data_IF_518224044582
#
_entry.id   IF_518224044582
#
_cell.length_a   1.000
_cell.length_b   1.000
_cell.length_c   1.000
_cell.angle_alpha   90.00
_cell.angle_beta   90.00
_cell.angle_gamma   90.00
#
_symmetry.space_group_name_H-M   'P 1'
#
loop_
_entity.id
_entity.type
_entity.pdbx_description
1 polymer ?
#
# COMPACT_ATOMS: atom_id res chain seq x y z
N UNK A 1 -0.41 -16.24 11.35
CA UNK A 1 0.59 -16.65 10.87
C UNK A 1 0.29 -16.06 9.27
N UNK A 2 1.64 -16.40 8.81
CA UNK A 2 1.68 -16.02 7.56
C UNK A 2 0.86 -16.26 6.57
N UNK A 3 -0.05 -17.39 6.52
CA UNK A 3 -1.45 -17.71 5.62
C UNK A 3 -2.41 -17.09 6.26
N UNK A 4 -2.16 -16.68 7.48
CA UNK A 4 -3.99 -15.91 7.80
C UNK A 4 -3.37 -14.02 7.48
N UNK A 5 -2.02 -13.87 7.38
CA UNK A 5 -1.70 -12.34 6.69
C UNK A 5 -2.21 -12.10 5.46
N UNK A 6 -2.06 -13.41 4.16
CA UNK A 6 -2.12 -13.52 2.93
C UNK A 6 -3.33 -13.55 2.53
N UNK A 7 -4.59 -14.51 3.67
CA UNK A 7 -6.07 -14.10 3.57
C UNK A 7 -6.23 -13.09 3.65
N UNK A 8 -6.01 -11.77 4.51
CA UNK A 8 -6.59 -11.01 5.22
C UNK A 8 -6.01 -9.51 3.57
N UNK A 9 -4.80 -10.05 3.19
CA UNK A 9 -4.40 -8.85 2.21
C UNK A 9 -5.11 -9.38 0.94
N UNK A 10 -5.70 -11.17 0.45
CA UNK A 10 -6.28 -11.21 -0.47
C UNK A 10 -7.90 -10.62 -0.45
N UNK A 11 -8.07 -10.29 0.83
CA UNK A 11 -9.47 -9.61 1.21
C UNK A 11 -9.70 -8.39 1.21
N UNK A 12 -8.73 -7.19 0.85
CA UNK A 12 -8.48 -6.04 0.90
C UNK A 12 -8.55 -6.05 2.17
N UNK A 13 -7.72 -6.34 2.95
CA UNK A 13 -7.41 -5.57 4.49
C UNK A 13 -6.10 -5.41 4.82
N UNK A 14 -5.94 -4.15 5.44
CA UNK A 14 -4.32 -3.80 5.53
C UNK A 14 -3.92 -4.92 6.65
N UNK A 15 -2.81 -5.05 6.60
CA UNK A 15 -1.79 -5.91 7.17
C UNK A 15 -0.44 -5.25 7.87
N UNK A 16 -0.70 -5.36 9.26
CA UNK A 16 0.94 -5.22 9.76
C UNK A 16 1.88 -5.82 10.11
N UNK A 17 2.81 -5.61 9.73
CA UNK A 17 4.35 -6.38 10.51
C UNK A 17 4.72 -5.87 11.43
N UNK A 18 4.82 -7.11 12.36
CA UNK A 18 5.77 -6.95 13.67
C UNK A 18 7.12 -7.59 13.63
N UNK A 19 8.21 -7.53 13.75
CA UNK A 19 9.19 -7.77 13.69
C UNK A 19 10.39 -7.32 13.90
N UNK A 20 11.39 -8.14 14.57
CA UNK A 20 12.89 -7.65 14.86
C UNK A 20 12.71 -6.27 15.69
N UNK A 21 14.23 -5.77 15.50
CA UNK A 21 14.01 -4.03 15.53
C UNK A 21 13.29 -3.36 14.90
N UNK A 22 13.29 -2.08 14.72
CA UNK A 22 12.30 -1.00 14.13
C UNK A 22 13.37 -0.31 13.22
N UNK A 23 13.54 -0.17 12.37
CA UNK A 23 14.30 0.84 11.25
C UNK A 23 14.65 1.87 11.44
N UNK A 24 15.48 2.03 11.51
CA UNK A 24 16.72 3.12 11.83
C UNK A 24 16.51 4.02 10.82
N UNK A 25 15.64 5.49 10.56
CA UNK A 25 15.41 6.07 9.54
C UNK A 25 14.10 6.39 8.94
N UNK A 26 13.61 7.32 8.19
CA UNK A 26 12.31 7.40 7.62
C UNK A 26 11.25 6.61 6.81
N UNK A 27 12.01 5.29 6.32
CA UNK A 27 11.24 4.37 6.03
C UNK A 27 10.86 2.56 6.73
N UNK A 28 10.01 2.15 6.68
CA UNK A 28 10.01 1.24 6.98
C UNK A 28 10.05 0.02 5.91
N UNK A 29 10.75 -0.94 6.00
CA UNK A 29 11.48 -2.29 5.44
C UNK A 29 11.41 -3.53 5.48
N UNK A 30 10.10 -3.82 6.20
CA UNK A 30 9.59 -5.09 6.54
C UNK A 30 9.38 -5.19 8.18
N UNK A 31 10.15 -4.54 8.45
CA UNK A 31 9.73 -4.57 10.34
C UNK A 31 8.60 -4.31 10.96
N UNK A 32 8.72 -2.38 10.53
CA UNK A 32 7.09 -1.64 11.08
C UNK A 32 6.65 -1.14 9.52
N UNK A 33 5.99 -2.51 8.87
CA UNK A 33 5.50 -1.79 7.64
C UNK A 33 4.18 -2.29 7.69
N UNK A 34 2.91 -1.46 6.83
CA UNK A 34 1.86 -1.65 6.66
C UNK A 34 1.80 -1.98 5.34
N UNK A 35 0.94 -3.00 5.51
CA UNK A 35 1.12 -3.99 3.93
C UNK A 35 -0.36 -3.50 3.08
N UNK A 36 -1.13 -3.76 1.64
CA UNK A 36 -1.96 -3.84 1.46
C UNK A 36 -1.82 -4.17 0.02
N UNK A 37 -2.93 -4.37 -0.78
CA UNK A 37 -2.55 -4.92 -2.06
C UNK A 37 -2.63 -3.88 -3.08
N UNK A 38 -1.44 -3.92 -3.86
CA UNK A 38 -1.37 -2.61 -4.75
C UNK A 38 -2.02 -2.59 -5.92
N UNK A 39 -2.78 -4.23 -6.73
CA UNK A 39 -2.92 -4.03 -7.58
C UNK A 39 -4.83 -3.38 -7.33
N UNK A 40 -5.59 -3.35 -6.48
CA UNK A 40 -6.21 -2.76 -5.98
C UNK A 40 -6.30 -1.05 -6.33
N UNK A 41 -6.57 -0.49 -7.10
CA UNK A 41 -6.43 0.97 -7.61
C UNK A 41 -7.05 1.52 -6.95
N UNK A 42 -7.76 1.33 -5.81
CA UNK A 42 -7.89 2.26 -4.76
C UNK A 42 -7.07 2.54 -3.22
N UNK A 43 -6.11 1.63 -3.59
CA UNK A 43 -5.53 1.28 -2.00
C UNK A 43 -5.16 2.46 -1.81
N UNK A 44 -4.66 3.23 -2.79
CA UNK A 44 -3.90 4.93 -2.32
C UNK A 44 -4.98 5.41 -1.19
N UNK A 45 -6.38 5.32 -1.74
CA UNK A 45 -6.97 6.60 -0.97
C UNK A 45 -7.19 5.78 0.49
N UNK A 46 -7.77 4.41 0.05
CA UNK A 46 -8.10 3.46 1.24
C UNK A 46 -7.02 3.84 2.48
N UNK A 47 -5.63 3.46 2.23
CA UNK A 47 -4.49 3.41 2.60
C UNK A 47 -4.05 5.11 3.65
N UNK A 48 -4.51 5.96 2.40
CA UNK A 48 -4.21 7.46 3.02
C UNK A 48 -5.23 7.89 4.41
N UNK A 49 -6.85 7.39 3.99
CA UNK A 49 -7.96 7.62 5.09
C UNK A 49 -7.78 6.37 6.23
N UNK A 50 -7.32 5.78 6.06
CA UNK A 50 -6.87 4.68 7.63
C UNK A 50 -5.90 5.01 8.50
N UNK A 51 -4.66 5.69 7.40
CA UNK A 51 -3.86 6.96 7.97
C UNK A 51 -3.94 8.06 8.57
N UNK A 52 -4.88 8.61 8.29
CA UNK A 52 -5.29 9.60 8.56
C UNK A 52 -4.77 11.00 8.11
N UNK A 53 -4.53 11.38 6.68
CA UNK A 53 -3.30 11.94 5.97
C UNK A 53 -3.96 11.96 4.65
N UNK A 54 -3.34 13.29 4.11
CA UNK A 54 -3.71 13.99 2.71
C UNK A 54 -3.64 12.64 1.39
N UNK A 55 -4.73 13.13 1.06
CA UNK A 55 -4.65 12.01 -0.69
C UNK A 55 -3.49 11.96 -1.44
N UNK A 56 -2.95 13.19 -1.58
CA UNK A 56 -1.90 13.57 -2.66
C UNK A 56 -0.78 12.73 -2.90
N UNK A 57 -0.39 12.09 -0.65
CA UNK A 57 0.67 11.74 -0.62
C UNK A 57 1.11 10.20 -1.42
N UNK A 58 2.00 10.27 -2.02
CA UNK A 58 2.29 8.59 -2.63
C UNK A 58 2.91 7.73 -2.13
N UNK A 59 2.62 6.68 -2.51
CA UNK A 59 3.55 5.40 -1.58
C UNK A 59 4.20 4.74 -2.08
N UNK A 60 4.99 4.10 -1.89
CA UNK A 60 5.74 3.30 -1.78
C UNK A 60 5.43 1.44 -1.99
N UNK A 61 6.24 0.81 -2.99
CA UNK A 61 6.21 -0.63 -2.79
C UNK A 61 7.10 -1.69 -2.53
N UNK A 62 7.10 -2.54 -2.31
CA UNK A 62 8.43 -3.89 -2.03
C UNK A 62 8.35 -4.84 -2.77
N UNK A 63 9.33 -5.02 -3.97
CA UNK A 63 9.05 -6.26 -4.97
C UNK A 63 10.54 -7.28 -4.74
N UNK A 64 9.55 -8.70 -4.57
CA UNK A 64 11.22 -9.48 -4.83
C UNK A 64 12.32 -8.81 -5.85
N UNK A 65 13.30 -9.06 -5.20
CA UNK A 65 14.18 -9.03 -6.13
C UNK A 65 14.31 -9.37 -7.73
N UNK A 66 14.23 -10.71 -7.18
CA UNK A 66 14.49 -11.67 -8.79
C UNK A 66 13.14 -11.11 -10.16
N UNK A 67 11.87 -10.58 -9.44
CA UNK A 67 11.18 -9.83 -10.53
C UNK A 67 11.60 -8.42 -10.33
N UNK A 68 12.75 -7.49 -10.18
CA UNK A 68 12.74 -6.10 -10.05
C UNK A 68 12.98 -5.58 -11.57
N UNK A 69 13.37 -6.21 -12.64
CA UNK A 69 13.78 -6.36 -13.96
C UNK A 69 12.38 -6.50 -14.61
N UNK A 70 11.68 -7.47 -14.28
CA UNK A 70 10.51 -7.17 -15.42
C UNK A 70 9.58 -6.03 -14.50
N UNK A 71 9.35 -5.41 -13.64
CA UNK A 71 8.77 -4.64 -13.48
C UNK A 71 8.98 -2.88 -13.59
N UNK A 72 10.33 -2.78 -13.64
CA UNK A 72 10.96 -1.85 -13.19
C UNK A 72 12.10 -1.70 -14.46
N UNK A 73 12.11 0.06 -15.19
CA UNK A 73 13.25 -0.08 -16.25
C UNK A 73 14.54 0.78 -15.13
N UNK A 74 15.31 -0.38 -14.29
CA UNK A 74 16.31 -0.42 -13.71
C UNK A 74 17.29 0.95 -14.02
N UNK A 75 17.79 0.90 -15.47
CA UNK A 75 18.96 1.70 -15.92
C UNK A 75 20.04 1.30 -15.20
N UNK A 76 20.66 0.08 -14.89
CA UNK A 76 21.71 0.05 -14.34
C UNK A 76 21.74 -0.13 -12.65
N UNK A 77 20.88 -0.37 -12.42
CA UNK A 77 20.34 -0.52 -10.73
C UNK A 77 19.72 -1.87 -10.59
N UNK A 78 20.62 -2.68 -9.45
CA UNK A 78 20.99 -3.78 -9.54
C UNK A 78 19.86 -4.16 -8.54
N UNK A 79 19.79 -3.78 -7.26
CA UNK A 79 18.63 -3.39 -6.35
C UNK A 79 18.78 -2.26 -5.59
N UNK A 80 17.60 -2.14 -4.87
CA UNK A 80 17.22 -0.47 -4.21
C UNK A 80 16.36 -1.51 -3.16
N UNK A 81 17.01 -1.47 -1.46
CA UNK A 81 17.19 -2.53 -0.63
C UNK A 81 16.52 -1.22 0.80
N UNK A 82 16.71 0.14 0.29
CA UNK A 82 16.03 1.37 1.02
C UNK A 82 15.31 2.00 0.28
N UNK A 83 14.68 2.23 -0.35
CA UNK A 83 13.52 2.92 -1.43
C UNK A 83 14.47 3.91 -1.17
N UNK A 84 16.01 4.41 -1.86
CA UNK A 84 16.55 5.78 -1.91
C UNK A 84 15.77 6.04 -3.05
N UNK A 85 15.24 5.70 -4.28
CA UNK A 85 15.83 5.89 -5.83
C UNK A 85 14.08 5.60 -5.73
N UNK A 86 13.13 6.50 -6.99
CA UNK A 86 12.44 6.64 -7.25
C UNK A 86 12.47 5.77 -8.94
N UNK A 87 11.82 4.78 -9.13
CA UNK A 87 12.17 3.98 -10.71
C UNK A 87 11.26 3.69 -11.42
N UNK A 88 11.27 4.29 -12.73
CA UNK A 88 10.59 4.21 -14.02
C UNK A 88 9.84 2.92 -13.62
N UNK A 89 8.52 2.81 -13.75
CA UNK A 89 7.20 1.56 -14.02
C UNK A 89 7.90 1.26 -15.27
N UNK A 90 7.80 -0.10 -15.64
CA UNK A 90 7.53 -0.24 -17.61
C UNK A 90 6.21 -0.31 -17.47
N UNK A 91 5.79 -0.13 -18.64
CA UNK A 91 4.16 0.62 -19.10
C UNK A 91 3.39 -0.35 -19.21
N UNK A 92 3.85 -1.87 -19.47
CA UNK A 92 2.53 -3.03 -19.44
C UNK A 92 2.80 -3.22 -17.41
N UNK A 93 3.29 -2.97 -16.95
CA UNK A 93 3.13 -3.05 -15.52
C UNK A 93 2.45 -2.04 -14.84
N UNK A 94 2.23 -1.06 -15.19
CA UNK A 94 2.02 0.15 -14.46
C UNK A 94 0.04 0.21 -14.10
N UNK A 95 -0.27 -0.37 -14.70
CA UNK A 95 -1.89 -0.87 -14.56
C UNK A 95 -2.15 -1.85 -13.45
N UNK A 96 -1.34 -3.15 -13.68
CA UNK A 96 -1.04 -4.00 -12.26
C UNK A 96 -0.80 -3.50 -10.92
N UNK A 97 -0.18 -2.07 -10.47
CA UNK A 97 0.41 -2.02 -9.26
C UNK A 97 0.35 0.10 -9.52
N UNK A 98 -1.00 0.24 -9.60
CA UNK A 98 -1.27 1.21 -10.11
C UNK A 98 -1.11 2.39 -8.70
N UNK A 99 -1.81 1.78 -7.41
CA UNK A 99 -2.04 2.66 -6.57
C UNK A 99 -0.70 2.79 -5.90
N UNK A 100 0.45 2.08 -6.53
CA UNK A 100 1.49 2.84 -6.00
C UNK A 100 2.93 3.54 -7.14
N UNK A 101 2.03 3.36 -8.25
CA UNK A 101 2.49 4.81 -9.29
C UNK A 101 2.69 5.82 -8.98
N UNK A 102 3.27 6.38 -9.18
CA UNK A 102 3.66 7.76 -8.94
C UNK A 102 2.87 9.17 -10.20
N UNK A 103 2.44 9.99 -10.07
CA UNK A 103 1.99 10.89 -11.12
C UNK A 103 3.21 10.49 -12.75
N UNK A 104 4.44 10.87 -12.45
CA UNK A 104 5.69 10.72 -13.43
C UNK A 104 5.84 9.07 -13.39
N UNK A 105 4.66 8.33 -13.42
CA UNK A 105 4.84 6.79 -13.64
C UNK A 105 6.44 6.19 -13.33
N UNK A 106 6.39 6.47 -12.30
CA UNK A 106 7.82 6.34 -11.33
C UNK A 106 7.53 5.52 -10.32
N UNK A 107 8.29 5.04 -9.67
CA UNK A 107 7.69 3.93 -8.34
C UNK A 107 8.83 4.31 -7.24
N UNK A 108 8.58 4.61 -5.80
CA UNK A 108 9.85 4.42 -5.04
C UNK A 108 9.44 3.07 -4.36
N UNK A 109 10.35 2.21 -4.71
CA UNK A 109 10.57 0.95 -4.99
C UNK A 109 11.50 0.13 -3.65
N UNK A 110 11.32 -0.62 -2.73
CA UNK A 110 11.87 -1.69 -2.53
C UNK A 110 12.06 -3.03 -3.04
N UNK A 111 13.40 -3.17 -3.03
CA UNK A 111 13.54 -4.70 -3.42
C UNK A 111 14.14 -5.48 -1.97
N UNK A 112 13.76 -6.50 -2.10
CA UNK A 112 13.66 -7.26 -0.61
C UNK A 112 14.47 -8.75 -1.30
N UNK A 113 15.55 -9.29 -0.44
CA UNK A 113 16.20 -10.71 -1.05
C UNK A 113 15.96 -11.94 0.00
N UNK A 114 15.94 -13.03 0.17
CA UNK A 114 16.06 -13.97 1.70
C UNK A 114 17.29 -13.69 2.46
N UNK A 115 17.99 -13.58 2.21
CA UNK A 115 19.29 -12.54 3.12
C UNK A 115 18.57 -11.39 3.98
N UNK A 116 18.20 -10.41 3.11
CA UNK A 116 18.18 -8.99 3.69
C UNK A 116 16.89 -9.09 4.78
N UNK A 117 15.55 -9.79 4.20
CA UNK A 117 14.89 -10.01 5.52
C UNK A 117 14.31 -11.47 5.27
N UNK A 118 14.27 -12.56 5.63
CA UNK A 118 13.87 -13.75 5.47
C UNK A 118 12.39 -13.47 5.82
N UNK A 119 11.34 -13.25 6.63
CA UNK A 119 10.52 -13.30 6.93
C UNK A 119 9.10 -12.30 5.94
N UNK A 120 10.06 -11.16 5.66
CA UNK A 120 9.26 -10.41 4.74
C UNK A 120 9.34 -10.90 3.44
N UNK A 121 10.41 -11.63 3.05
CA UNK A 121 10.88 -11.73 1.49
C UNK A 121 9.60 -13.19 1.43
N UNK A 122 9.83 -13.94 2.64
CA UNK A 122 8.65 -15.29 2.25
C UNK A 122 6.86 -14.58 2.63
N UNK A 123 6.73 -14.19 3.26
CA UNK A 123 5.31 -13.23 3.02
C UNK A 123 4.96 -12.90 1.75
N UNK A 124 6.10 -11.72 0.96
CA UNK A 124 6.01 -11.04 0.09
C UNK A 124 6.00 -12.08 -1.14
N UNK A 125 6.74 -13.47 -0.85
CA UNK A 125 6.72 -14.50 -1.87
C UNK A 125 5.27 -15.72 -1.96
N UNK A 126 4.83 -15.46 -0.89
CA UNK A 126 3.63 -16.29 -0.32
C UNK A 126 2.23 -15.40 -0.97
N UNK A 127 2.63 -14.38 -1.64
CA UNK A 127 2.00 -13.25 -1.52
C UNK A 127 1.95 -13.64 -3.12
N UNK A 128 2.85 -13.32 -3.73
CA UNK A 128 3.06 -13.58 -5.40
C UNK A 128 2.44 -15.39 -5.96
N UNK A 129 2.34 -15.85 -4.80
CA UNK A 129 1.76 -17.30 -5.14
C UNK A 129 0.40 -17.06 -5.31
N UNK A 130 -0.71 -16.06 -4.26
CA UNK A 130 -1.95 -16.16 -4.23
C UNK A 130 -2.20 -15.09 -5.06
N UNK A 131 -1.79 -13.94 -5.45
CA UNK A 131 -1.90 -12.72 -6.49
C UNK A 131 -1.32 -13.06 -7.83
N UNK A 132 -0.70 -13.61 -8.08
CA UNK A 132 0.29 -13.30 -9.37
C UNK A 132 1.22 -12.24 -8.93
N UNK A 133 1.09 -11.23 -8.32
CA UNK A 133 1.74 -9.88 -8.34
C UNK A 133 3.00 -10.30 -7.70
N UNK A 134 4.31 -9.95 -7.44
CA UNK A 134 5.50 -9.88 -6.74
C UNK A 134 5.99 -9.14 -5.81
N UNK A 135 4.65 -7.81 -5.83
CA UNK A 135 5.16 -6.61 -5.56
C UNK A 135 3.85 -6.38 -4.08
N UNK A 136 4.07 -6.37 -3.27
CA UNK A 136 3.46 -5.43 -1.83
C UNK A 136 3.49 -4.11 -1.58
N UNK A 137 2.11 -3.68 -1.69
CA UNK A 137 2.12 -1.70 -1.40
C UNK A 137 2.93 -1.92 0.05
N UNK A 138 3.77 -1.10 0.52
CA UNK A 138 4.28 -0.91 1.71
C UNK A 138 4.42 0.60 2.08
N UNK A 139 3.97 0.82 3.30
CA UNK A 139 3.99 2.27 3.97
C UNK A 139 4.91 1.67 5.94
N UNK A 140 4.84 2.86 6.20
CA UNK A 140 5.60 2.88 7.52
C UNK A 140 3.98 2.78 8.58
N UNK A 141 4.54 1.69 10.00
CA UNK A 141 3.22 1.40 10.97
C UNK A 141 3.41 2.82 11.48
N UNK A 142 2.40 3.74 11.35
CA UNK A 142 2.38 4.78 11.99
C UNK A 142 0.72 5.35 11.35
N UNK A 143 0.22 6.32 12.22
CA UNK A 143 -1.15 7.23 11.79
C UNK A 143 -0.36 8.81 11.23
N UNK A 144 -0.78 9.09 10.28
CA UNK A 144 -0.45 10.81 10.18
C UNK A 144 -0.02 11.60 11.29
N UNK A 145 0.89 12.15 11.22
CA UNK A 145 1.87 13.12 12.34
C UNK A 145 2.52 12.29 13.11
N UNK A 146 2.22 10.89 13.35
CA UNK A 146 3.18 9.87 14.97
C UNK A 146 4.55 9.56 13.48
N UNK A 147 5.29 9.45 15.02
CA UNK A 147 6.59 8.26 14.61
C UNK A 147 6.20 6.89 14.33
N UNK A 148 6.96 6.04 13.68
CA UNK A 148 6.77 5.05 13.58
C UNK A 148 6.57 3.75 15.05
N UNK A 149 5.85 3.37 15.00
CA UNK A 149 5.55 1.99 16.36
C UNK A 149 7.09 1.63 16.32
N UNK A 150 7.19 1.09 17.71
CA UNK A 150 8.53 1.03 18.37
C UNK A 150 8.44 -0.27 18.95
N UNK A 151 7.71 -0.48 19.93
CA UNK A 151 6.66 -1.58 20.40
C UNK A 151 5.68 -2.18 20.03
N UNK A 152 5.49 -3.50 20.76
CA UNK A 152 4.55 -4.40 20.53
C UNK A 152 3.48 -3.12 21.33
N UNK A 153 3.37 -2.96 22.20
CA UNK A 153 2.25 -1.81 22.79
C UNK A 153 2.22 -0.97 22.26
N UNK A 154 3.13 0.08 21.39
CA UNK A 154 3.02 1.38 20.33
C UNK A 154 1.73 0.81 19.52
N UNK A 155 2.15 -0.69 18.74
CA UNK A 155 1.93 -1.58 17.86
C UNK A 155 0.19 -1.80 18.33
N UNK A 156 -0.06 -2.16 18.94
CA UNK A 156 -1.73 -2.58 19.46
C UNK A 156 -2.33 -1.32 20.02
N UNK A 157 -1.46 -0.25 20.73
CA UNK A 157 -2.16 1.07 20.40
C UNK A 157 -2.79 1.91 19.04
N UNK A 158 -1.80 2.00 18.48
CA UNK A 158 -2.04 1.81 16.83
C UNK A 158 -3.21 1.68 16.37
N UNK A 159 -3.13 0.46 16.49
CA UNK A 159 -4.65 -0.82 15.90
C UNK A 159 -5.72 -0.12 16.56
N UNK A 160 -5.69 -0.27 17.84
CA UNK A 160 -7.01 0.28 18.74
C UNK A 160 -7.34 1.52 18.71
N UNK A 161 -6.63 2.30 18.16
CA UNK A 161 -7.03 3.77 17.45
C UNK A 161 -7.69 3.96 16.31
N UNK A 162 -7.46 2.75 15.13
CA UNK A 162 -7.50 2.82 13.45
C UNK A 162 -8.33 2.05 13.09
N UNK A 163 -8.47 1.71 11.63
CA UNK A 163 -8.82 0.75 10.40
C UNK A 163 -8.19 -0.55 10.99
N UNK A 164 -6.52 -0.50 11.21
CA UNK A 164 -5.71 -1.43 10.92
C UNK A 164 -6.08 -2.56 12.14
N UNK A 165 -6.89 -3.53 11.51
CA UNK A 165 -7.18 -4.69 12.16
C UNK A 165 -6.08 -6.14 12.89
N UNK A 166 -4.86 -6.31 11.65
CA UNK A 166 -4.08 -7.41 11.78
C UNK A 166 -2.63 -7.13 12.09
N UNK A 167 -2.26 -7.56 12.92
CA UNK A 167 -0.33 -7.19 13.09
C UNK A 167 -0.09 -9.04 12.63
N UNK A 168 0.54 -9.06 12.02
CA UNK A 168 1.64 -10.46 11.39
C UNK A 168 2.50 -10.42 12.40
N UNK A 169 3.04 -11.31 13.30
CA UNK A 169 4.38 -11.68 13.86
C UNK A 169 4.54 -13.16 13.47
N UNK A 170 5.63 -12.79 12.82
CA UNK A 170 6.92 -14.15 12.24
C UNK A 170 6.42 -15.03 13.25
N UNK A 171 6.40 -16.13 12.99
CA UNK A 171 6.44 -17.60 13.60
C UNK A 171 7.56 -17.76 14.61
N UNK A 172 8.86 -17.49 13.93
CA UNK A 172 9.91 -17.44 14.68
C UNK A 172 10.74 -15.95 15.78
N UNK A 173 9.63 -14.92 15.88
CA UNK A 173 9.87 -14.33 16.51
C UNK A 173 9.28 -14.85 17.82
N UNK A 174 10.56 -14.46 19.47
CA UNK A 174 10.38 -14.92 20.67
C UNK A 174 8.83 -13.66 21.11
N UNK A 175 8.16 -13.42 20.50
CA UNK A 175 6.75 -12.76 21.19
C UNK A 175 5.92 -13.44 21.73
N UNK A 176 5.74 -13.65 23.14
CA UNK A 176 4.30 -14.04 23.47
C UNK A 176 3.42 -13.49 23.14
N UNK A 177 2.09 -13.47 22.69
CA UNK A 177 1.42 -12.82 22.20
C UNK A 177 0.73 -12.35 20.71
N UNK A 178 -0.20 -12.67 20.16
CA UNK A 178 -0.59 -11.93 19.25
C UNK A 178 -2.37 -12.06 19.72
N UNK A 179 -2.80 -10.86 19.45
CA UNK A 179 -4.61 -11.49 18.90
C UNK A 179 -4.58 -10.58 17.60
N UNK A 180 -5.69 -10.94 17.32
CA UNK A 180 -6.44 -10.92 16.02
C UNK A 180 -7.36 -9.75 16.97
N UNK A 181 -7.01 -8.53 16.73
CA UNK A 181 -7.96 -7.53 16.97
C UNK A 181 -9.58 -7.03 16.54
N UNK A 182 -10.32 -8.16 17.33
CA UNK A 182 -11.74 -8.10 16.73
C UNK A 182 -12.13 -6.55 16.98
N UNK A 183 -12.49 -6.08 16.21
CA UNK A 183 -13.10 -4.37 16.49
C UNK A 183 -14.66 -5.06 16.50
N UNK A 184 -14.87 -4.15 17.32
CA UNK A 184 -16.65 -4.14 17.50
C UNK A 184 -17.53 -4.09 16.32
N UNK A 185 -18.56 -4.68 15.96
CA UNK A 185 -19.34 -4.37 15.24
C UNK A 185 -19.98 -2.67 14.66
N UNK A 186 -19.61 -1.98 15.90
CA UNK A 186 -19.53 -0.70 15.62
C UNK A 186 -18.75 -0.14 15.15
N UNK A 187 -17.39 -0.13 15.45
CA UNK A 187 -16.18 0.18 14.46
C UNK A 187 -15.82 -0.69 12.99
N UNK A 188 -16.29 -1.91 12.81
CA UNK A 188 -16.24 -2.54 11.64
C UNK A 188 -17.82 -1.63 10.75
N UNK A 189 -18.76 -1.65 11.49
CA UNK A 189 -19.62 -0.77 10.76
C UNK A 189 -19.40 0.52 10.14
N UNK A 190 -18.82 1.60 11.12
CA UNK A 190 -18.24 2.66 10.97
C UNK A 190 -16.97 2.98 9.53
N UNK A 191 -16.40 1.81 9.60
CA UNK A 191 -14.83 1.85 8.71
C UNK A 191 -15.88 1.05 6.87
N UNK A 192 -16.76 0.53 7.13
CA UNK A 192 -17.64 0.17 5.92
C UNK A 192 -18.12 1.88 5.26
N UNK A 193 -19.00 2.67 6.27
CA UNK A 193 -19.09 3.70 5.79
C UNK A 193 -17.86 4.77 5.48
N UNK A 194 -17.33 4.72 6.18
CA UNK A 194 -16.20 5.38 5.79
C UNK A 194 -15.35 4.81 4.21
N UNK A 195 -15.12 3.60 3.77
CA UNK A 195 -15.15 3.19 2.52
C UNK A 195 -16.85 3.34 1.47
N UNK A 196 -17.89 3.32 1.65
CA UNK A 196 -18.93 3.90 0.85
C UNK A 196 -18.88 5.02 0.49
N UNK A 197 -18.27 5.71 1.61
CA UNK A 197 -18.92 7.70 1.21
C UNK A 197 -17.47 7.90 0.01
N UNK A 198 -16.54 7.22 0.18
CA UNK A 198 -15.35 7.23 -1.04
C UNK A 198 -15.65 6.97 -1.92
N UNK A 199 -16.65 5.80 -2.24
CA UNK A 199 -17.29 5.48 -3.64
C UNK A 199 -18.10 6.67 -3.95
N UNK A 200 -19.42 7.08 -3.19
CA UNK A 200 -20.26 8.13 -3.86
C UNK A 200 -19.46 9.01 -4.17
N UNK A 201 -18.66 9.74 -3.41
CA UNK A 201 -17.60 11.10 -4.35
C UNK A 201 -17.02 10.76 -5.29
N UNK A 202 -16.66 9.66 -5.37
CA UNK A 202 -15.30 9.47 -7.06
C UNK A 202 -16.54 8.99 -8.13
N UNK A 203 -17.78 8.78 -7.67
CA UNK A 203 -18.97 8.26 -8.52
C UNK A 203 -19.29 9.54 -9.24
N UNK A 204 -19.46 10.37 -8.32
CA UNK A 204 -19.93 11.68 -8.28
C UNK A 204 -18.76 12.98 -9.00
N UNK A 205 -17.98 12.34 -9.10
CA UNK A 205 -16.67 13.16 -9.45
C UNK A 205 -16.27 12.66 -11.02
N UNK A 206 -16.72 11.45 -11.23
CA UNK A 206 -16.66 10.71 -12.67
C UNK A 206 -18.21 11.42 -13.63
N UNK A 207 -19.08 11.10 -12.98
CA UNK A 207 -20.21 11.87 -13.55
C UNK A 207 -20.72 13.35 -13.58
N UNK A 208 -19.99 13.93 -12.69
CA UNK A 208 -20.45 15.60 -12.43
C UNK A 208 -19.23 16.55 -13.68
N UNK A 209 -18.42 15.79 -14.11
CA UNK A 209 -17.75 16.74 -15.58
C UNK A 209 -18.13 16.74 -16.50
N UNK A 210 -19.61 16.04 -16.69
CA UNK A 210 -20.21 16.03 -17.88
C UNK A 210 -20.54 16.95 -18.66
N UNK A 211 -20.11 18.49 -18.37
CA UNK A 211 -20.74 19.07 -19.22
C UNK A 211 -20.47 18.89 -20.87
N UNK A 212 -21.12 18.82 -21.31
CA UNK A 212 -21.43 18.30 -22.32
C UNK A 212 -21.01 19.56 -23.90
N UNK A 213 -19.64 19.70 -24.08
CA UNK A 213 -19.64 20.30 -24.63
C UNK A 213 -20.20 20.90 -26.59
N UNK A 214 -20.78 21.60 -26.14
CA UNK A 214 -22.08 22.08 -27.04
C UNK A 214 -20.86 22.05 -28.48
N UNK A 215 -20.69 21.44 -29.79
CA UNK A 215 -20.23 21.73 -31.03
C UNK A 215 -21.08 22.28 -31.51
N UNK A 216 -22.01 23.12 -31.17
CA UNK A 216 -23.00 23.29 -32.48
C UNK A 216 -22.82 25.12 -32.75
N UNK A 217 -21.54 25.40 -32.36
CA UNK A 217 -21.37 27.29 -32.63
C UNK A 217 -20.21 27.04 -33.26
N UNK A 218 -20.50 26.62 -34.57
CA UNK A 218 -19.22 26.78 -35.60
C UNK A 218 -19.84 27.81 -36.85
N UNK A 219 -20.12 28.83 -36.57
CA UNK A 219 -20.31 29.56 -37.63
C UNK A 219 -19.98 31.46 -36.51
N UNK A 220 -18.90 31.68 -37.17
CA UNK A 220 -18.75 33.23 -38.01
C UNK A 220 -16.97 33.09 -37.77
N UNK A 221 -16.65 32.89 -38.89
CA UNK A 221 -14.80 33.04 -39.21
C UNK A 221 -14.97 32.84 -41.61
N UNK A 222 -15.52 32.98 -41.92
CA UNK A 222 -15.30 33.71 -43.04
C UNK A 222 -16.17 35.12 -43.40
N UNK A 223 -15.00 35.87 -43.62
CA UNK A 223 -15.02 37.45 -44.11
C UNK A 223 -14.79 38.71 -43.70
N UNK A 224 -13.51 38.74 -43.56
CA UNK A 224 -12.70 39.79 -43.97
C UNK A 224 -11.12 39.65 -43.95
#
# INVERSE_FOLDING_TARGET
>A
TQLEAIKQLASQQMVAIFQGESEIGPRALGNRSLMFDPTNPRAKVIVNEIKEREDFRPFAGTILLEYFEEYFVTEGIEESPWMSYAIPVKDEKVQEISSIVHHDFTCRVQTVTEEQNKNYYNLIKAWHEESGCPVIFNTSFNLGGEAMVESLAHAVDTCERSAINFIYVPEDQDIPYIQNFVKTEEQLEKLREMIAEVHDEEEQKEFGNGEALDLTSNDAFINS
#
